data_IF_427781906959
#
_entry.id   IF_427781906959
#
_cell.length_a   1.000
_cell.length_b   1.000
_cell.length_c   1.000
_cell.angle_alpha   90.00
_cell.angle_beta   90.00
_cell.angle_gamma   90.00
#
_symmetry.space_group_name_H-M   'P 1'
#
loop_
_entity.id
_entity.type
_entity.pdbx_description
1 polymer ?
#
# COMPACT_ATOMS: atom_id res chain seq x y z
N UNK A 1 -15.66 19.74 -2.68
CA UNK A 1 -13.87 19.53 -2.83
C UNK A 1 -13.75 17.77 -2.83
N UNK A 2 -14.55 17.37 -1.73
CA UNK A 2 -14.07 16.01 -2.46
C UNK A 2 -14.78 15.14 -3.20
N UNK A 3 -16.13 15.65 -3.33
CA UNK A 3 -16.74 15.03 -4.75
C UNK A 3 -16.32 15.72 -5.68
N UNK A 4 -15.59 16.99 -5.82
CA UNK A 4 -15.08 17.48 -6.81
C UNK A 4 -13.89 16.85 -7.66
N UNK A 5 -13.08 16.41 -6.57
CA UNK A 5 -12.02 15.16 -6.66
C UNK A 5 -12.75 14.20 -7.21
N UNK A 6 -13.26 13.44 -7.12
CA UNK A 6 -14.20 12.32 -7.30
C UNK A 6 -14.85 12.45 -8.42
N UNK A 7 -15.41 13.51 -9.08
CA UNK A 7 -16.30 14.10 -9.88
C UNK A 7 -15.22 14.42 -11.20
N UNK A 8 -13.91 15.06 -10.60
CA UNK A 8 -12.98 15.14 -11.73
C UNK A 8 -12.30 14.08 -12.57
N UNK A 9 -12.47 12.94 -11.18
CA UNK A 9 -11.35 11.79 -11.57
C UNK A 9 -12.75 11.26 -12.50
N UNK A 10 -13.98 11.13 -12.17
CA UNK A 10 -14.94 10.64 -13.15
C UNK A 10 -14.98 11.70 -14.19
N UNK A 11 -15.08 12.84 -14.55
CA UNK A 11 -15.27 13.89 -15.38
C UNK A 11 -14.11 13.39 -16.52
N UNK A 12 -13.18 13.48 -15.94
CA UNK A 12 -11.89 13.36 -16.83
C UNK A 12 -12.05 12.20 -17.22
N UNK A 13 -12.45 11.00 -16.50
CA UNK A 13 -12.67 9.39 -17.15
C UNK A 13 -13.26 9.66 -18.44
N UNK A 14 -14.26 10.39 -18.41
CA UNK A 14 -15.12 10.18 -19.75
C UNK A 14 -14.24 10.88 -21.09
N UNK A 15 -13.13 11.52 -20.75
CA UNK A 15 -12.55 11.94 -21.57
C UNK A 15 -11.75 11.36 -22.35
N UNK A 16 -10.48 10.13 -21.27
CA UNK A 16 -9.01 9.67 -21.52
C UNK A 16 -8.89 8.58 -21.12
N UNK A 17 -10.02 7.98 -20.32
CA UNK A 17 -9.78 6.45 -19.83
C UNK A 17 -10.71 5.82 -20.82
N UNK A 18 -10.19 4.45 -21.72
CA UNK A 18 -10.70 3.69 -21.84
C UNK A 18 -11.87 3.33 -22.36
N UNK A 19 -13.09 3.37 -22.93
CA UNK A 19 -14.50 2.86 -22.50
C UNK A 19 -14.62 1.62 -21.54
N UNK A 20 -13.42 1.04 -22.17
CA UNK A 20 -13.49 -0.36 -21.74
C UNK A 20 -13.11 -0.70 -19.83
N UNK A 21 -12.45 0.57 -19.61
CA UNK A 21 -12.31 0.16 -17.95
C UNK A 21 -13.67 0.46 -17.47
N UNK A 22 -14.28 -0.30 -16.94
CA UNK A 22 -15.17 -0.38 -16.30
C UNK A 22 -15.33 -0.54 -14.76
N UNK A 23 -15.30 1.05 -14.39
CA UNK A 23 -14.94 1.33 -12.95
C UNK A 23 -15.73 1.16 -12.08
N UNK A 24 -15.88 0.72 -10.95
CA UNK A 24 -16.92 0.44 -10.41
C UNK A 24 -17.28 1.50 -8.85
N UNK A 25 -15.65 1.52 -8.40
CA UNK A 25 -15.61 2.45 -7.25
C UNK A 25 -14.20 3.27 -7.25
N UNK A 26 -13.87 4.51 -6.68
CA UNK A 26 -13.12 5.36 -6.71
C UNK A 26 -12.98 5.78 -4.93
N UNK A 27 -12.19 5.32 -4.15
CA UNK A 27 -11.96 5.32 -2.71
C UNK A 27 -10.28 6.33 -2.37
N UNK A 28 -10.26 6.61 -1.29
CA UNK A 28 -9.24 7.19 -0.87
C UNK A 28 -8.85 6.13 0.46
N UNK A 29 -7.01 5.88 -0.34
CA UNK A 29 -6.88 5.28 1.23
C UNK A 29 -5.38 5.39 1.56
N UNK A 30 -4.93 6.83 2.52
CA UNK A 30 -4.28 7.34 2.54
C UNK A 30 -3.60 8.09 1.52
N UNK A 31 -2.55 8.28 1.33
CA UNK A 31 -1.85 9.08 0.06
C UNK A 31 -2.27 8.81 -1.36
N UNK A 32 -2.47 7.52 -0.97
CA UNK A 32 -3.76 6.75 -2.32
C UNK A 32 -4.96 7.11 -3.03
N UNK A 33 -5.19 7.04 -4.15
CA UNK A 33 -6.46 7.08 -5.24
C UNK A 33 -6.50 5.99 -5.11
N UNK A 34 -7.79 4.86 -4.83
CA UNK A 34 -7.57 3.64 -5.10
C UNK A 34 -8.62 3.36 -6.08
N UNK A 35 -8.79 2.93 -7.37
CA UNK A 35 -9.97 2.73 -8.63
C UNK A 35 -9.94 1.36 -8.54
N UNK A 36 -11.17 0.87 -8.61
CA UNK A 36 -11.72 -0.42 -8.76
C UNK A 36 -12.54 -0.58 -9.84
N UNK A 37 -11.84 -1.52 -10.52
CA UNK A 37 -12.19 -2.02 -12.08
C UNK A 37 -12.77 -3.67 -11.98
N UNK A 38 -14.02 -3.82 -12.96
CA UNK A 38 -14.15 -4.93 -12.88
C UNK A 38 -13.70 -5.82 -14.34
N UNK A 39 -12.87 -5.37 -14.81
CA UNK A 39 -11.69 -5.88 -15.79
C UNK A 39 -10.17 -5.56 -15.30
N UNK A 40 -9.81 -6.93 -14.74
CA UNK A 40 -8.10 -6.96 -14.20
C UNK A 40 -6.96 -7.17 -15.10
N UNK A 41 -7.71 -7.41 -16.04
CA UNK A 41 -6.86 -7.41 -17.47
C UNK A 41 -5.97 -6.24 -17.99
N UNK A 42 -6.96 -4.84 -17.97
CA UNK A 42 -7.18 -3.66 -18.20
C UNK A 42 -5.62 -3.24 -17.53
N UNK A 43 -5.57 -3.82 -15.85
CA UNK A 43 -4.35 -3.28 -14.77
C UNK A 43 -3.02 -3.27 -15.37
N UNK A 44 -2.90 -4.47 -16.42
CA UNK A 44 -1.55 -5.05 -16.60
C UNK A 44 -1.27 -4.93 -18.19
N UNK A 45 -2.13 -4.17 -18.76
CA UNK A 45 -1.68 -3.55 -19.89
C UNK A 45 -1.86 -2.24 -20.29
N UNK A 46 -2.34 -1.23 -18.90
CA UNK A 46 -2.39 -0.33 -19.40
C UNK A 46 -1.40 0.78 -18.66
N UNK A 47 -0.30 -0.15 -18.06
CA UNK A 47 0.09 0.39 -17.33
C UNK A 47 0.86 2.23 -17.83
N UNK A 48 1.01 2.90 -18.75
CA UNK A 48 1.45 3.71 -18.87
C UNK A 48 0.26 4.64 -19.05
N UNK A 49 -1.46 4.55 -19.43
CA UNK A 49 -2.38 5.10 -18.95
C UNK A 49 -2.07 5.72 -17.83
N UNK A 50 -2.14 4.89 -16.78
CA UNK A 50 -2.31 4.96 -15.56
C UNK A 50 -0.91 5.88 -14.73
N UNK A 51 0.00 5.63 -15.57
CA UNK A 51 1.09 7.18 -15.31
C UNK A 51 0.68 8.10 -15.76
N UNK A 52 0.43 8.33 -16.51
CA UNK A 52 -0.06 9.51 -17.59
C UNK A 52 -1.14 10.11 -16.66
N UNK A 53 -2.31 9.24 -15.92
CA UNK A 53 -3.06 9.80 -15.46
C UNK A 53 -2.45 10.54 -14.23
N UNK A 54 -1.49 9.80 -13.47
CA UNK A 54 -0.92 10.02 -11.71
C UNK A 54 -0.47 10.97 -12.07
N UNK A 55 -0.03 11.12 -13.29
CA UNK A 55 0.93 12.43 -13.60
C UNK A 55 0.46 13.94 -13.65
N UNK A 56 -1.04 13.54 -14.18
CA UNK A 56 -1.80 14.53 -14.69
C UNK A 56 -2.64 15.38 -13.50
N UNK A 57 -2.84 13.79 -12.41
CA UNK A 57 -3.43 14.35 -11.30
C UNK A 57 -2.74 14.76 -10.17
N UNK A 58 -1.71 14.83 -10.43
CA UNK A 58 -0.20 14.51 -9.76
C UNK A 58 -0.69 13.86 -8.08
N UNK A 59 -1.54 12.88 -8.18
CA UNK A 59 -1.67 12.00 -7.44
C UNK A 59 -1.30 10.55 -7.66
N UNK A 60 -1.01 9.50 -6.35
CA UNK A 60 -0.71 8.54 -6.26
C UNK A 60 -2.34 7.34 -6.82
N UNK A 61 -1.96 6.85 -8.25
CA UNK A 61 -3.04 5.99 -8.33
C UNK A 61 -3.19 4.56 -8.34
N UNK A 62 -3.77 3.67 -7.43
CA UNK A 62 -3.34 2.41 -7.70
C UNK A 62 -4.93 1.83 -8.35
N UNK A 63 -5.00 0.86 -8.92
CA UNK A 63 -5.93 -0.15 -9.61
C UNK A 63 -5.89 -1.04 -9.00
N UNK A 64 -7.26 -1.48 -8.79
CA UNK A 64 -7.66 -2.81 -7.93
C UNK A 64 -8.72 -3.87 -8.76
N UNK A 65 -8.82 -4.79 -8.32
CA UNK A 65 -9.54 -5.49 -9.05
C UNK A 65 -11.15 -5.45 -8.40
N UNK A 66 -12.11 -5.58 -8.83
CA UNK A 66 -13.62 -5.15 -8.17
C UNK A 66 -13.57 -6.61 -7.27
N UNK A 67 -14.57 -6.61 -5.99
CA UNK A 67 -14.58 -8.05 -5.52
C UNK A 67 -15.24 -9.24 -6.65
N UNK A 68 -16.47 -8.86 -7.29
CA UNK A 68 -16.85 -9.91 -8.10
C UNK A 68 -16.14 -10.15 -9.15
N UNK A 69 -14.84 -9.23 -9.76
CA UNK A 69 -13.90 -10.03 -10.72
C UNK A 69 -12.74 -10.88 -9.57
N UNK A 70 -12.99 -11.27 -8.85
CA UNK A 70 -11.58 -11.98 -7.97
C UNK A 70 -12.23 -13.60 -8.11
N UNK A 71 -10.99 -14.34 -8.62
CA UNK A 71 -11.41 -15.72 -8.43
C UNK A 71 -11.49 -16.20 -7.01
N UNK A 72 -12.08 -17.21 -6.96
CA UNK A 72 -12.46 -18.29 -5.75
C UNK A 72 -10.61 -18.40 -5.05
N UNK A 73 -10.89 -18.67 -3.79
CA UNK A 73 -9.93 -18.86 -3.19
C UNK A 73 -8.71 -20.19 -3.55
N UNK A 74 -9.42 -21.04 -3.73
CA UNK A 74 -8.71 -22.11 -3.69
C UNK A 74 -8.32 -22.35 -5.07
N UNK A 75 -9.14 -21.49 -6.20
CA UNK A 75 -8.40 -21.86 -7.58
C UNK A 75 -7.59 -21.06 -7.72
N UNK A 76 -7.55 -19.68 -6.93
CA UNK A 76 -6.29 -18.50 -7.07
C UNK A 76 -5.10 -19.26 -6.34
N UNK A 77 -5.35 -20.42 -5.27
CA UNK A 77 -4.10 -20.72 -4.62
C UNK A 77 -3.64 -21.95 -5.80
N UNK A 78 -4.14 -22.53 -6.45
CA UNK A 78 -3.53 -23.19 -7.57
C UNK A 78 -3.22 -22.41 -8.60
N UNK A 79 -3.73 -21.58 -9.34
CA UNK A 79 -2.91 -20.36 -10.18
C UNK A 79 -1.71 -19.84 -10.10
N UNK A 80 -1.77 -19.42 -8.62
CA UNK A 80 -0.19 -19.11 -7.69
C UNK A 80 0.36 -19.95 -7.92
N UNK A 81 0.62 -21.24 -7.77
CA UNK A 81 1.22 -22.17 -7.87
C UNK A 81 1.87 -22.79 -9.32
N UNK A 82 0.62 -22.33 -10.20
CA UNK A 82 1.12 -22.74 -11.51
C UNK A 82 1.91 -21.66 -12.22
N UNK A 83 2.14 -19.94 -11.44
CA UNK A 83 2.59 -18.86 -12.32
C UNK A 83 3.73 -18.94 -11.29
N UNK A 84 4.11 -19.40 -10.24
CA UNK A 84 5.11 -18.72 -8.95
C UNK A 84 6.10 -20.35 -9.26
N UNK A 85 7.48 -19.97 -9.44
CA UNK A 85 8.36 -21.21 -10.03
C UNK A 85 8.76 -21.47 -8.30
N UNK A 86 8.47 -22.87 -8.17
CA UNK A 86 8.66 -23.78 -7.13
C UNK A 86 10.00 -23.04 -6.60
N UNK A 87 10.79 -22.63 -6.92
CA UNK A 87 12.28 -22.16 -6.31
C UNK A 87 12.06 -21.28 -5.31
N UNK A 88 10.46 -20.33 -5.49
CA UNK A 88 10.40 -19.53 -4.90
C UNK A 88 10.01 -19.59 -3.10
N UNK A 89 9.72 -20.86 -2.95
CA UNK A 89 9.38 -21.45 -1.72
C UNK A 89 8.57 -20.83 -0.58
N UNK A 90 7.27 -20.47 -1.50
CA UNK A 90 5.98 -19.80 -0.76
C UNK A 90 5.78 -20.68 0.73
N UNK A 91 5.57 -20.24 1.44
CA UNK A 91 5.48 -20.50 2.60
C UNK A 91 4.03 -20.80 3.71
N UNK A 92 3.49 -19.27 3.11
CA UNK A 92 2.17 -19.10 3.39
C UNK A 92 1.07 -18.13 2.57
N UNK A 93 -0.21 -18.30 2.02
CA UNK A 93 -0.91 -17.61 1.26
C UNK A 93 -2.33 -17.08 1.80
N UNK A 94 -2.50 -16.22 2.10
CA UNK A 94 -3.98 -15.68 2.77
C UNK A 94 -4.31 -14.51 2.06
N UNK A 95 -5.93 -14.47 2.26
CA UNK A 95 -6.41 -13.59 1.83
C UNK A 95 -7.42 -12.59 2.46
N UNK A 96 -6.68 -10.52 1.77
CA UNK A 96 -7.56 -9.49 2.50
C UNK A 96 -8.67 -9.55 1.65
N UNK A 97 -9.82 -10.35 2.17
CA UNK A 97 -11.21 -9.81 0.89
C UNK A 97 -11.57 -8.15 1.32
N UNK A 98 -11.07 -7.14 2.22
CA UNK A 98 -11.62 -6.29 2.35
C UNK A 98 -10.65 -5.27 1.69
N UNK A 99 -9.26 -5.63 1.28
CA UNK A 99 -8.58 -4.63 0.23
C UNK A 99 -8.44 -5.43 -1.24
N UNK A 100 -9.06 -6.39 -1.30
CA UNK A 100 -9.05 -7.23 -2.14
C UNK A 100 -7.05 -8.12 -2.51
N UNK A 101 -6.27 -7.98 -1.73
CA UNK A 101 -5.28 -8.34 -1.71
C UNK A 101 -4.82 -10.32 -1.59
N UNK A 102 -4.03 -11.01 -2.41
CA UNK A 102 -4.16 -12.16 -1.68
C UNK A 102 -2.34 -11.76 -1.25
N UNK A 103 -2.11 -12.00 -0.30
CA UNK A 103 -0.76 -12.45 0.82
C UNK A 103 0.43 -13.38 0.72
N UNK A 104 0.96 -13.40 0.01
CA UNK A 104 1.83 -14.80 -0.46
C UNK A 104 3.55 -14.39 0.36
N UNK A 105 3.53 -15.10 1.03
CA UNK A 105 4.93 -15.39 1.68
C UNK A 105 5.48 -15.68 1.54
N UNK A 106 7.01 -15.53 0.76
CA UNK A 106 7.91 -16.89 0.43
C UNK A 106 9.50 -16.51 1.00
N UNK A 107 10.37 -17.65 0.48
CA UNK A 107 11.87 -16.95 1.16
C UNK A 107 12.47 -16.61 -0.21
N UNK A 108 11.89 -16.55 -1.21
CA UNK A 108 12.68 -15.81 -2.24
C UNK A 108 11.49 -15.22 -2.82
N UNK A 109 11.43 -13.77 -2.46
CA UNK A 109 10.26 -13.37 -2.55
C UNK A 109 10.16 -12.03 -4.12
N UNK A 110 11.37 -12.31 -4.46
CA UNK A 110 12.04 -12.19 -6.21
C UNK A 110 11.38 -12.68 -7.16
N UNK A 111 10.96 -13.92 -6.84
CA UNK A 111 10.64 -15.54 -8.02
C UNK A 111 9.32 -14.71 -8.01
N UNK A 112 8.91 -15.03 -6.41
CA UNK A 112 7.18 -14.19 -6.66
C UNK A 112 7.22 -12.86 -7.82
N UNK A 113 8.00 -11.78 -7.33
CA UNK A 113 7.81 -10.72 -8.10
C UNK A 113 8.42 -10.98 -9.68
N UNK A 114 8.60 -11.72 -9.88
CA UNK A 114 9.31 -11.84 -11.39
C UNK A 114 10.38 -10.89 -12.21
N UNK A 115 11.05 -11.16 -12.88
CA UNK A 115 11.48 -9.76 -13.50
C UNK A 115 10.73 -9.08 -14.32
N UNK A 116 10.75 -7.59 -13.83
CA UNK A 116 9.95 -6.14 -13.77
C UNK A 116 8.86 -6.47 -13.81
N UNK A 117 8.48 -7.21 -12.54
CA UNK A 117 6.88 -7.21 -12.09
C UNK A 117 5.78 -8.32 -13.05
N UNK A 118 6.80 -9.38 -13.82
CA UNK A 118 5.78 -10.18 -15.04
C UNK A 118 5.00 -10.87 -13.87
N UNK A 119 5.88 -11.70 -13.20
CA UNK A 119 5.15 -12.74 -12.38
C UNK A 119 4.08 -12.06 -11.53
N UNK A 120 4.37 -10.98 -10.92
CA UNK A 120 3.18 -10.22 -10.14
C UNK A 120 1.78 -10.14 -11.06
N UNK A 121 2.07 -9.53 -12.14
CA UNK A 121 1.42 -9.10 -12.91
C UNK A 121 0.37 -10.44 -13.53
N UNK A 122 1.03 -11.45 -13.77
CA UNK A 122 0.50 -12.42 -14.19
C UNK A 122 -0.38 -12.77 -13.26
N UNK A 123 0.02 -13.12 -11.95
CA UNK A 123 -0.89 -13.42 -11.05
C UNK A 123 -2.43 -12.66 -10.95
N UNK A 124 -2.41 -11.19 -10.93
CA UNK A 124 -3.21 -10.05 -11.14
C UNK A 124 -4.38 -10.51 -12.14
N UNK A 125 -3.39 -10.88 -13.72
CA UNK A 125 -4.32 -10.71 -14.63
C UNK A 125 -5.32 -12.25 -14.84
N UNK A 126 -4.73 -13.06 -13.84
CA UNK A 126 -5.37 -14.66 -14.43
C UNK A 126 -6.32 -14.78 -12.67
N UNK A 127 -6.10 -14.18 -11.35
CA UNK A 127 -6.89 -13.88 -10.47
C UNK A 127 -7.70 -13.15 -10.43
N UNK A 128 -7.46 -11.97 -10.17
CA UNK A 128 -7.98 -10.71 -10.22
C UNK A 128 -7.35 -10.37 -9.27
N UNK A 129 -6.81 -10.88 -8.16
CA UNK A 129 -6.25 -10.47 -6.27
C UNK A 129 -4.84 -9.72 -6.82
N UNK A 130 -4.74 -8.69 -6.23
CA UNK A 130 -3.52 -7.74 -6.05
C UNK A 130 -2.40 -8.84 -5.31
N UNK A 131 -1.78 -9.29 -5.24
CA UNK A 131 -0.15 -9.75 -4.76
C UNK A 131 0.80 -8.84 -4.04
N UNK A 132 0.26 -9.24 -2.84
CA UNK A 132 1.64 -8.49 -1.52
C UNK A 132 2.17 -9.43 -1.02
N UNK A 133 3.54 -9.04 -1.31
CA UNK A 133 4.50 -9.94 -0.94
C UNK A 133 5.44 -9.87 0.38
N UNK A 134 5.42 -11.51 0.74
CA UNK A 134 6.30 -10.93 2.07
C UNK A 134 7.23 -11.93 2.03
N UNK A 135 8.48 -11.85 2.43
CA UNK A 135 9.78 -12.27 3.22
C UNK A 135 9.25 -13.23 4.10
N UNK A 136 9.42 -14.42 4.08
CA UNK A 136 9.78 -15.65 5.19
C UNK A 136 10.86 -14.66 6.04
N UNK A 137 10.65 -14.48 7.26
CA UNK A 137 12.07 -14.78 7.89
C UNK A 137 13.11 -15.32 8.45
N UNK A 138 14.31 -14.97 7.84
CA UNK A 138 15.00 -16.02 8.00
C UNK A 138 15.11 -16.88 8.97
N UNK A 139 14.96 -16.18 10.39
CA UNK A 139 14.63 -16.95 11.87
C UNK A 139 13.56 -16.56 11.89
N UNK A 140 12.79 -18.20 12.62
CA UNK A 140 11.92 -18.06 13.36
C UNK A 140 11.77 -16.47 14.49
N UNK A 141 10.50 -15.74 14.73
CA UNK A 141 10.23 -14.75 15.04
C UNK A 141 8.53 -15.15 15.88
N UNK A 142 8.83 -15.11 16.74
CA UNK A 142 6.91 -15.14 17.35
C UNK A 142 6.44 -13.72 17.40
N UNK A 143 7.23 -12.57 17.49
CA UNK A 143 7.01 -11.10 17.34
C UNK A 143 6.43 -10.67 16.43
N UNK A 144 7.47 -11.49 14.98
CA UNK A 144 6.64 -11.43 13.82
C UNK A 144 5.04 -11.61 13.33
N UNK A 145 5.32 -13.14 14.01
CA UNK A 145 3.91 -14.00 13.94
C UNK A 145 2.39 -12.67 14.28
N UNK A 146 3.05 -12.91 15.58
CA UNK A 146 1.86 -12.12 16.56
C UNK A 146 1.34 -10.50 15.56
N UNK A 147 2.31 -10.37 14.96
CA UNK A 147 1.95 -8.81 13.99
C UNK A 147 1.48 -9.06 12.97
N UNK A 148 1.89 -10.03 12.49
CA UNK A 148 1.23 -10.43 11.20
C UNK A 148 -0.51 -10.92 11.15
N UNK A 149 -0.56 -11.40 12.50
CA UNK A 149 -1.93 -12.00 12.76
C UNK A 149 -2.76 -10.78 13.40
N UNK A 150 -1.79 -9.93 13.88
CA UNK A 150 -3.24 -8.66 14.09
C UNK A 150 -3.07 -7.95 13.20
N UNK A 151 -2.52 -7.65 12.28
CA UNK A 151 -2.16 -7.17 11.12
C UNK A 151 -3.89 -7.71 9.88
N UNK A 152 -3.85 -9.27 9.90
CA UNK A 152 -4.49 -9.63 9.39
C UNK A 152 -5.84 -9.62 9.79
N UNK A 153 -6.14 -9.96 11.44
CA UNK A 153 -7.63 -9.34 11.82
C UNK A 153 -7.92 -7.62 11.68
N UNK A 154 -7.14 -6.99 11.93
CA UNK A 154 -7.32 -5.58 11.71
C UNK A 154 -7.87 -4.83 10.07
N UNK A 155 -7.90 -5.98 9.39
CA UNK A 155 -7.60 -5.58 7.81
C UNK A 155 -9.18 -4.55 7.77
N UNK A 156 -10.42 -4.48 8.47
CA UNK A 156 -11.74 -3.59 8.43
C UNK A 156 -11.13 -2.40 9.15
N UNK A 157 -10.47 -2.28 10.10
CA UNK A 157 -9.78 -0.79 10.82
C UNK A 157 -8.91 0.03 10.42
N UNK A 158 -7.76 -0.83 9.78
CA UNK A 158 -7.27 -0.41 8.89
C UNK A 158 -7.58 0.82 7.63
N UNK A 159 -8.40 -0.18 6.83
CA UNK A 159 -8.84 0.68 5.65
C UNK A 159 -9.83 1.68 6.01
N UNK A 160 -10.59 1.34 7.02
CA UNK A 160 -11.45 2.49 7.65
C UNK A 160 -10.25 4.03 7.90
N UNK A 161 -9.51 3.60 8.65
CA UNK A 161 -8.31 4.97 9.60
C UNK A 161 -7.61 5.31 8.02
N UNK A 162 -7.29 4.23 7.01
CA UNK A 162 -6.57 4.93 5.61
C UNK A 162 -7.41 5.71 4.64
N UNK A 163 -8.63 5.30 4.71
CA UNK A 163 -9.97 5.90 4.14
C UNK A 163 -9.96 7.48 4.70
N UNK A 164 -9.87 7.51 5.98
CA UNK A 164 -9.99 9.03 7.06
C UNK A 164 -8.97 9.77 6.71
N UNK A 165 -7.74 9.07 6.80
CA UNK A 165 -6.67 9.82 6.32
C UNK A 165 -6.73 10.10 5.05
N UNK A 166 -6.67 9.38 4.00
CA UNK A 166 -6.67 9.67 2.50
C UNK A 166 -7.95 10.87 2.10
N UNK A 167 -9.34 11.04 3.39
CA UNK A 167 -10.00 12.30 3.15
C UNK A 167 -9.16 13.29 3.43
N UNK A 168 -8.61 13.61 4.58
CA UNK A 168 -7.66 14.50 5.10
C UNK A 168 -7.02 15.18 4.59
N UNK A 169 -6.27 14.84 3.67
CA UNK A 169 -4.76 15.05 3.14
C UNK A 169 -5.23 15.05 1.58
N UNK A 170 -6.27 14.55 0.93
CA UNK A 170 -7.04 14.95 -0.34
C UNK A 170 -8.07 16.46 -0.26
N UNK A 171 -8.75 16.28 0.80
CA UNK A 171 -9.49 17.40 1.01
C UNK A 171 -8.91 18.75 1.61
N UNK A 172 -7.67 18.88 1.27
CA UNK A 172 -7.17 20.07 2.21
C UNK A 172 -7.32 20.15 3.42
N UNK A 173 -6.92 21.29 4.62
CA UNK A 173 -7.18 21.16 5.79
C UNK A 173 -8.49 22.60 5.77
N UNK A 174 -8.51 22.26 6.77
CA UNK A 174 -10.37 22.52 6.72
C UNK A 174 -10.56 23.54 8.22
N UNK A 175 -9.13 23.64 8.88
CA UNK A 175 -8.82 24.93 9.74
C UNK A 175 -8.02 25.46 9.06
N UNK A 176 -8.50 26.81 9.21
CA UNK A 176 -7.35 28.53 8.94
C UNK A 176 -6.03 28.72 9.29
N UNK A 177 -6.12 28.08 10.78
CA UNK A 177 -4.73 28.02 11.30
C UNK A 177 -3.87 27.00 11.61
N UNK A 178 -3.55 26.43 10.00
CA UNK A 178 -2.87 25.06 10.70
C UNK A 178 -1.05 25.76 10.45
N UNK A 179 -0.99 25.15 11.26
CA UNK A 179 0.87 25.61 11.48
C UNK A 179 1.52 24.12 11.70
N UNK A 180 2.57 24.05 11.62
CA UNK A 180 4.06 22.98 11.59
C UNK A 180 4.97 23.41 12.42
N UNK A 181 4.89 22.89 13.56
CA UNK A 181 6.46 23.44 14.54
C UNK A 181 7.14 21.91 13.97
N UNK A 182 8.56 22.37 14.13
CA UNK A 182 9.55 21.53 14.39
C UNK A 182 10.42 21.76 15.30
N UNK A 183 10.73 20.97 16.38
CA UNK A 183 11.38 21.08 17.70
C UNK A 183 12.22 19.79 17.68
N UNK A 184 13.43 20.51 17.88
CA UNK A 184 15.12 19.97 18.17
C UNK A 184 14.94 19.36 19.38
N UNK A 185 14.98 18.16 19.26
CA UNK A 185 15.22 17.60 20.66
C UNK A 185 16.55 16.84 20.63
N UNK A 186 17.47 16.23 20.00
CA UNK A 186 19.00 16.42 19.67
C UNK A 186 19.75 16.06 18.52
N UNK A 187 20.95 15.79 19.02
CA UNK A 187 21.79 15.47 17.54
C UNK A 187 22.45 16.54 16.45
N UNK A 188 22.15 17.69 16.97
CA UNK A 188 22.31 18.96 15.94
C UNK A 188 24.00 19.03 15.98
N UNK A 189 24.82 18.99 17.21
CA UNK A 189 26.65 18.95 16.84
C UNK A 189 27.21 17.60 17.53
N UNK A 190 26.38 16.85 17.32
CA UNK A 190 27.11 15.56 17.82
C UNK A 190 26.61 14.27 16.68
N UNK A 191 27.36 13.17 16.97
CA UNK A 191 27.17 11.75 16.18
C UNK A 191 26.40 11.27 17.36
N UNK A 192 25.06 10.51 16.76
CA UNK A 192 23.79 10.18 17.47
C UNK A 192 23.07 11.14 17.98
N UNK A 193 22.33 10.65 19.05
CA UNK A 193 21.03 11.21 19.66
C UNK A 193 20.06 12.05 18.74
N UNK A 194 20.32 11.77 17.68
CA UNK A 194 19.34 12.28 16.03
C UNK A 194 17.69 12.61 16.63
N UNK A 195 17.44 13.49 16.83
CA UNK A 195 15.74 13.44 17.32
C UNK A 195 15.13 14.98 17.10
N UNK A 196 13.52 14.83 16.20
CA UNK A 196 12.96 15.59 16.23
C UNK A 196 11.43 15.67 16.28
N UNK A 197 11.03 16.56 16.55
CA UNK A 197 9.19 16.37 17.26
C UNK A 197 8.78 17.59 16.22
N UNK A 198 7.78 16.84 15.41
CA UNK A 198 7.12 17.44 14.26
C UNK A 198 5.88 17.73 14.93
N UNK A 199 5.24 18.84 15.16
CA UNK A 199 3.99 18.78 15.75
C UNK A 199 2.89 19.76 14.64
N UNK A 200 1.60 19.61 14.79
CA UNK A 200 0.67 19.99 14.06
C UNK A 200 -0.35 20.49 14.85
N UNK A 201 -1.52 20.85 14.45
CA UNK A 201 -3.11 20.81 15.59
C UNK A 201 -3.24 19.63 15.90
N UNK A 202 -3.39 19.03 14.93
CA UNK A 202 -4.16 17.55 14.95
C UNK A 202 -3.03 16.04 15.26
N UNK A 203 -1.73 16.39 15.16
CA UNK A 203 -0.60 15.18 15.30
C UNK A 203 0.81 15.72 16.10
N UNK A 204 1.09 14.63 16.96
CA UNK A 204 2.60 14.38 17.16
C UNK A 204 3.33 13.19 16.71
N UNK A 205 4.68 13.66 15.53
CA UNK A 205 4.99 12.78 15.20
C UNK A 205 7.11 13.08 15.63
N UNK A 206 7.31 11.88 16.15
CA UNK A 206 8.53 11.37 16.47
C UNK A 206 9.48 11.12 15.10
N UNK A 207 10.19 12.23 15.08
CA UNK A 207 11.21 12.06 13.51
C UNK A 207 12.43 11.29 14.27
N UNK A 208 12.92 10.01 14.13
CA UNK A 208 14.45 9.53 14.76
C UNK A 208 13.86 9.61 16.46
N UNK A 209 14.93 8.64 17.09
CA UNK A 209 15.23 8.69 18.50
C UNK A 209 16.22 8.10 18.54
N UNK A 210 17.79 8.60 18.13
CA UNK A 210 18.85 8.06 17.95
C UNK A 210 19.29 8.07 19.33
N UNK A 211 20.13 6.84 19.76
CA UNK A 211 20.96 6.78 20.85
C UNK A 211 22.49 7.48 20.64
N UNK A 212 22.81 7.92 22.01
CA UNK A 212 24.27 8.36 21.88
C UNK A 212 25.34 7.14 21.80
N UNK A 213 25.49 6.86 20.94
CA UNK A 213 26.42 5.25 20.58
C UNK A 213 27.74 5.60 21.47
N UNK A 214 28.16 6.85 21.78
CA UNK A 214 29.58 7.01 22.41
C UNK A 214 29.10 7.11 24.21
N UNK A 215 28.20 7.11 24.49
CA UNK A 215 27.66 6.57 26.11
C UNK A 215 27.46 5.54 26.27
N UNK A 216 27.44 4.55 25.50
CA UNK A 216 27.25 3.11 25.53
C UNK A 216 28.49 2.46 26.30
N UNK A 217 29.38 3.09 25.79
CA UNK A 217 30.85 2.56 26.52
C UNK A 217 30.95 3.12 27.83
N UNK A 218 30.44 3.57 28.47
CA UNK A 218 30.87 4.31 30.00
C UNK A 218 29.97 2.99 30.78
N UNK A 219 30.35 2.24 31.04
CA UNK A 219 29.87 1.28 32.44
C UNK A 219 30.94 1.60 33.11
N UNK A 220 30.82 2.71 34.35
CA UNK A 220 30.81 2.61 35.56
C UNK A 220 29.96 2.85 36.47
#
# INVERSE_FOLDING_TARGET
MASDILEDIKKKKKKKLPKEIQVSKVEFEGPEVVVYTKNPEIITENGDLIRSLAKELRKRIIIRSDKSALLDNEATINKIHEIVPDGAEITDIYFDTVTGEVVITAKKPGLVIGKYGVTSRNIVKNTGWAPKILRTPPISSDIIGKIRTIQKNSSKDRKKLLQRLGRQIHQGSKYPNDWARVTSLGGFKEVGRSSMLLQTPNSRVLLDCGVNVAASDNKN
#
